data_IF_849624986228
#
_entry.id   IF_849624986228
#
_cell.length_a   1.000
_cell.length_b   1.000
_cell.length_c   1.000
_cell.angle_alpha   90.00
_cell.angle_beta   90.00
_cell.angle_gamma   90.00
#
_symmetry.space_group_name_H-M   'P 1'
#
loop_
_entity.id
_entity.type
_entity.pdbx_description
1 polymer ?
#
# COMPACT_ATOMS: atom_id res chain seq x y z
N UNK A 1 24.13 -18.95 -8.44
CA UNK A 1 22.82 -18.56 -7.44
C UNK A 1 23.81 -17.92 -6.33
N UNK A 2 25.08 -17.25 -6.08
CA UNK A 2 25.18 -16.98 -5.68
C UNK A 2 25.62 -15.15 -5.34
N UNK A 3 25.09 -14.61 -5.91
CA UNK A 3 26.00 -13.28 -6.23
C UNK A 3 25.20 -12.17 -6.24
N UNK A 4 23.99 -12.69 -5.36
CA UNK A 4 23.23 -11.48 -4.29
C UNK A 4 23.66 -11.20 -3.36
N UNK A 5 24.91 -11.73 -2.56
CA UNK A 5 24.99 -12.07 -1.18
C UNK A 5 26.56 -11.10 -1.01
N UNK A 6 26.96 -10.51 -1.28
CA UNK A 6 27.36 -9.57 -1.06
C UNK A 6 27.92 -7.75 -1.25
N UNK A 7 26.63 -7.13 -0.88
CA UNK A 7 26.60 -6.06 -0.42
C UNK A 7 26.91 -6.16 1.04
N UNK A 8 27.65 -5.14 1.01
CA UNK A 8 28.18 -4.77 2.59
C UNK A 8 26.68 -4.30 3.49
N UNK A 9 26.24 -4.81 4.13
CA UNK A 9 24.65 -4.09 5.10
C UNK A 9 25.49 -2.56 5.17
N UNK A 10 26.38 -2.56 5.67
CA UNK A 10 26.74 -1.30 5.98
C UNK A 10 27.12 -0.02 4.97
N UNK A 11 27.36 -0.32 3.66
CA UNK A 11 27.25 0.53 3.06
C UNK A 11 26.05 0.80 2.32
N UNK A 12 24.71 0.68 2.88
CA UNK A 12 23.85 0.76 2.46
C UNK A 12 22.94 1.64 3.20
N UNK A 13 23.16 2.03 4.16
CA UNK A 13 22.56 3.20 5.32
C UNK A 13 23.12 4.77 4.88
N UNK A 14 22.19 4.90 3.69
CA UNK A 14 22.82 6.53 3.42
C UNK A 14 21.37 7.02 4.21
N UNK A 15 22.26 8.41 4.61
CA UNK A 15 21.72 9.42 5.27
C UNK A 15 20.43 10.17 4.62
N UNK A 16 19.42 10.46 5.76
CA UNK A 16 18.25 11.12 4.97
C UNK A 16 18.43 12.29 3.99
N UNK A 17 17.84 12.38 2.49
CA UNK A 17 17.96 13.48 1.92
C UNK A 17 17.79 14.84 2.83
N UNK A 18 18.02 15.87 2.81
CA UNK A 18 17.54 17.47 4.03
C UNK A 18 17.35 18.44 2.80
N UNK A 19 17.66 18.10 1.73
CA UNK A 19 17.35 19.09 0.34
C UNK A 19 16.15 18.34 -0.47
N UNK A 20 15.56 19.98 -0.75
CA UNK A 20 14.41 19.15 -1.91
C UNK A 20 14.32 18.74 -2.79
N UNK A 21 15.65 18.69 -3.72
CA UNK A 21 16.26 18.54 -4.97
C UNK A 21 16.56 16.65 -4.16
N UNK A 22 17.36 16.31 -3.42
CA UNK A 22 17.53 15.25 -2.80
C UNK A 22 16.58 14.26 -2.42
N UNK A 23 15.17 14.77 -1.69
CA UNK A 23 13.88 14.58 -1.43
C UNK A 23 13.40 14.01 -3.30
N UNK A 24 13.46 14.83 -4.03
CA UNK A 24 12.57 14.94 -5.37
C UNK A 24 13.11 13.15 -6.03
N UNK A 25 14.26 13.53 -6.09
CA UNK A 25 15.43 12.37 -6.97
C UNK A 25 15.12 11.07 -6.10
N UNK A 26 14.91 10.94 -4.69
CA UNK A 26 14.10 10.00 -4.11
C UNK A 26 12.93 8.91 -4.16
N UNK A 27 11.85 10.18 -5.22
CA UNK A 27 10.23 10.05 -5.04
C UNK A 27 10.23 9.29 -6.35
N UNK A 28 11.40 8.70 -7.23
CA UNK A 28 10.83 8.17 -8.40
C UNK A 28 10.57 6.73 -8.37
N UNK A 29 10.97 5.81 -7.36
CA UNK A 29 10.35 4.69 -7.05
C UNK A 29 8.77 4.38 -6.73
N UNK A 30 8.46 5.47 -5.74
CA UNK A 30 7.20 5.39 -5.64
C UNK A 30 6.41 5.56 -6.65
N UNK A 31 6.15 6.83 -7.24
CA UNK A 31 5.80 7.02 -8.33
C UNK A 31 4.92 6.37 -9.15
N UNK A 32 6.38 5.68 -9.53
CA UNK A 32 6.64 4.92 -11.04
C UNK A 32 5.50 3.37 -10.16
N UNK A 33 5.13 2.89 -8.92
CA UNK A 33 4.26 2.02 -8.41
C UNK A 33 3.13 2.34 -8.17
N UNK A 34 3.10 3.67 -7.92
CA UNK A 34 1.91 4.58 -7.73
C UNK A 34 1.19 4.76 -9.54
N UNK A 35 1.73 4.89 -10.08
CA UNK A 35 1.42 4.80 -11.60
C UNK A 35 0.67 3.38 -12.06
N UNK A 36 1.73 2.70 -11.65
CA UNK A 36 1.04 1.21 -12.45
C UNK A 36 0.23 0.72 -11.64
N UNK A 37 -0.43 0.98 -10.16
CA UNK A 37 -1.75 0.65 -9.82
C UNK A 37 -2.87 1.43 -10.37
N UNK A 38 -3.06 2.66 -10.52
CA UNK A 38 -3.98 3.27 -10.93
C UNK A 38 -4.25 3.44 -12.75
N UNK A 39 -5.77 2.93 -12.98
CA UNK A 39 -5.57 2.33 -14.33
C UNK A 39 -7.11 3.30 -14.82
N UNK A 40 -6.90 3.11 -15.95
CA UNK A 40 -7.95 4.02 -16.54
C UNK A 40 -9.20 3.40 -16.21
N UNK A 41 -9.53 2.28 -15.80
CA UNK A 41 -11.09 1.71 -14.94
C UNK A 41 -11.36 2.19 -13.87
N UNK A 42 -10.13 1.98 -12.99
CA UNK A 42 -10.82 2.99 -11.44
C UNK A 42 -11.30 4.24 -11.44
N UNK A 43 -10.21 5.35 -12.81
CA UNK A 43 -10.81 6.40 -12.80
C UNK A 43 -12.12 6.45 -13.48
N UNK A 44 -12.79 5.73 -14.64
CA UNK A 44 -14.22 5.60 -14.94
C UNK A 44 -15.01 5.32 -14.08
N UNK A 45 -14.48 4.26 -13.33
CA UNK A 45 -15.95 3.44 -12.02
C UNK A 45 -15.91 4.50 -11.08
N UNK A 46 -14.97 5.39 -10.61
CA UNK A 46 -14.87 6.37 -9.28
C UNK A 46 -15.96 7.64 -10.06
N UNK A 47 -15.23 8.14 -11.17
CA UNK A 47 -16.49 9.09 -11.95
C UNK A 47 -17.90 9.13 -12.19
N UNK A 48 -18.07 7.92 -12.92
CA UNK A 48 -19.29 7.52 -12.60
C UNK A 48 -19.85 7.42 -11.51
N UNK A 49 -19.71 6.59 -10.48
CA UNK A 49 -20.02 6.39 -8.92
C UNK A 49 -20.52 7.95 -8.17
N UNK A 50 -19.40 9.07 -8.84
CA UNK A 50 -19.30 10.16 -8.51
C UNK A 50 -20.48 10.78 -8.98
N UNK A 51 -20.88 10.61 -10.39
CA UNK A 51 -21.48 10.78 -11.26
C UNK A 51 -23.30 10.60 -10.43
N UNK A 52 -23.37 9.20 -10.31
CA UNK A 52 -25.08 8.75 -10.20
C UNK A 52 -24.43 8.86 -8.17
N UNK A 53 -23.62 8.89 -7.34
CA UNK A 53 -23.99 9.08 -5.90
C UNK A 53 -23.98 10.57 -5.26
N UNK A 54 -23.61 11.34 -5.88
CA UNK A 54 -22.98 12.80 -6.07
C UNK A 54 -22.49 13.19 -5.42
N UNK A 55 -22.03 14.18 -4.43
CA UNK A 55 -21.17 14.93 -3.36
C UNK A 55 -21.36 13.84 -2.00
N UNK A 56 -22.64 13.08 -1.66
CA UNK A 56 -22.63 12.64 -0.52
C UNK A 56 -21.71 11.56 0.01
N UNK A 57 -20.69 10.88 -0.79
CA UNK A 57 -19.74 10.05 -0.85
C UNK A 57 -18.15 11.30 -0.47
N UNK A 58 -18.33 12.72 -0.67
CA UNK A 58 -16.64 13.27 -1.11
C UNK A 58 -16.30 13.25 0.45
N UNK A 59 -17.19 13.31 1.82
CA UNK A 59 -15.99 13.50 3.01
C UNK A 59 -15.44 11.90 3.51
N UNK A 60 -16.43 11.13 2.96
CA UNK A 60 -15.56 9.55 3.32
C UNK A 60 -14.24 9.58 2.76
N UNK A 61 -14.21 9.79 1.26
CA UNK A 61 -13.05 9.84 0.12
C UNK A 61 -12.01 10.54 0.61
N UNK A 62 -12.14 11.76 1.10
CA UNK A 62 -11.71 12.80 2.12
C UNK A 62 -10.78 11.96 3.07
N UNK A 63 -11.59 11.41 4.60
CA UNK A 63 -11.36 10.42 5.65
C UNK A 63 -10.51 9.63 5.27
N UNK A 64 -10.89 8.67 3.96
CA UNK A 64 -10.21 7.40 3.97
C UNK A 64 -8.87 7.65 3.26
N UNK A 65 -8.24 8.85 2.43
CA UNK A 65 -7.27 9.20 1.68
C UNK A 65 -6.59 9.97 3.17
N UNK A 66 -7.13 10.33 4.51
CA UNK A 66 -6.17 10.94 5.36
C UNK A 66 -5.84 9.89 5.90
N UNK A 67 -6.23 8.92 6.38
CA UNK A 67 -6.74 7.59 7.06
C UNK A 67 -5.34 6.66 6.28
N UNK A 68 -5.44 6.41 5.09
CA UNK A 68 -4.49 5.77 4.68
C UNK A 68 -3.25 6.36 4.23
N UNK A 69 -2.71 7.16 3.79
CA UNK A 69 -1.71 8.36 4.20
C UNK A 69 -0.82 8.20 5.29
N UNK A 70 -1.59 8.16 6.58
CA UNK A 70 -0.94 8.16 7.76
C UNK A 70 -0.21 6.36 7.57
N UNK A 71 -1.20 5.81 7.49
CA UNK A 71 -1.12 4.20 7.89
C UNK A 71 0.03 3.85 6.86
N UNK A 72 0.52 4.38 5.87
CA UNK A 72 1.31 4.06 4.86
C UNK A 72 2.89 4.31 5.31
N UNK A 73 2.81 6.02 5.68
CA UNK A 73 3.58 6.24 6.25
C UNK A 73 4.26 5.43 7.91
N UNK A 74 3.62 5.08 8.64
CA UNK A 74 3.91 4.27 9.85
C UNK A 74 4.25 3.25 9.50
N UNK A 75 3.41 2.22 8.63
CA UNK A 75 4.07 0.68 8.13
C UNK A 75 5.76 1.27 7.33
N UNK A 76 5.73 2.21 6.17
CA UNK A 76 7.14 2.57 5.66
C UNK A 76 7.70 2.79 6.92
N UNK A 77 7.88 3.30 7.52
CA UNK A 77 8.45 4.10 9.09
C UNK A 77 8.92 2.69 9.63
N UNK A 78 8.31 1.58 9.67
CA UNK A 78 8.29 0.34 10.90
C UNK A 78 9.70 -0.45 9.84
N UNK A 79 9.33 -0.38 8.58
CA UNK A 79 9.93 -1.39 7.68
C UNK A 79 11.25 -0.75 7.37
N UNK A 80 11.00 0.45 7.43
CA UNK A 80 12.82 1.49 7.15
C UNK A 80 13.38 1.11 8.76
N UNK A 81 12.92 1.40 9.87
CA UNK A 81 13.48 1.28 11.00
C UNK A 81 14.21 -0.14 11.59
N UNK A 82 12.93 -1.62 11.17
CA UNK A 82 13.31 -2.66 11.78
C UNK A 82 13.75 -3.38 10.70
N UNK A 83 13.76 -2.89 9.29
CA UNK A 83 14.54 -3.85 8.34
C UNK A 83 13.83 -4.77 8.16
N UNK A 84 12.22 -5.12 8.35
CA UNK A 84 11.67 -6.31 8.49
C UNK A 84 10.25 -5.78 7.56
N UNK A 85 9.81 -6.68 6.44
CA UNK A 85 8.74 -6.27 5.61
C UNK A 85 7.69 -6.14 6.52
N UNK A 86 6.42 -4.97 6.03
CA UNK A 86 5.51 -4.51 6.53
C UNK A 86 4.66 -6.01 6.79
N UNK A 87 4.66 -7.08 5.97
CA UNK A 87 3.48 -8.03 6.33
C UNK A 87 4.12 -9.05 7.34
N UNK A 88 5.78 -8.93 7.33
CA UNK A 88 6.18 -10.16 8.69
C UNK A 88 6.03 -9.36 9.76
N UNK A 89 5.98 -8.22 10.00
CA UNK A 89 5.83 -6.85 11.11
C UNK A 89 4.34 -7.56 11.74
N UNK A 90 3.27 -7.53 10.64
CA UNK A 90 2.11 -8.10 11.11
C UNK A 90 1.52 -9.50 11.47
N UNK A 91 2.58 -10.33 11.05
CA UNK A 91 2.81 -11.37 11.48
C UNK A 91 2.90 -11.98 13.23
N UNK A 92 3.60 -11.28 13.38
CA UNK A 92 4.36 -11.31 15.04
C UNK A 92 3.27 -10.28 15.87
N UNK A 93 2.04 -9.73 15.17
CA UNK A 93 1.07 -8.93 15.96
C UNK A 93 0.40 -10.07 16.47
N UNK A 94 0.64 -9.78 18.57
CA UNK A 94 -0.64 -11.04 19.06
C UNK A 94 -1.96 -10.86 18.96
N UNK A 95 -2.65 -12.57 18.66
CA UNK A 95 -3.81 -12.68 17.98
C UNK A 95 -3.99 -14.31 17.92
N UNK A 96 -4.80 -14.86 17.78
CA UNK A 96 -5.24 -15.95 17.34
C UNK A 96 -4.79 -16.60 16.20
N UNK A 97 -3.81 -18.09 16.71
CA UNK A 97 -3.31 -18.55 15.16
C UNK A 97 -4.20 -19.06 14.66
N UNK A 98 -5.06 -19.19 13.80
CA UNK A 98 -5.75 -20.54 13.19
C UNK A 98 -4.76 -20.42 11.88
N UNK A 99 -4.21 -21.99 12.86
CA UNK A 99 -2.70 -22.04 11.74
C UNK A 99 -2.04 -22.66 11.88
N UNK A 100 -1.43 -21.91 10.08
CA UNK A 100 -0.08 -21.66 9.87
C UNK A 100 0.13 -20.50 9.91
N UNK A 101 -0.53 -19.57 9.64
CA UNK A 101 -0.90 -18.37 9.49
C UNK A 101 -1.46 -17.16 10.62
N UNK A 102 -1.59 -16.11 10.91
CA UNK A 102 -1.62 -15.13 12.24
C UNK A 102 -2.97 -14.79 11.57
N UNK A 103 -4.26 -14.23 12.44
CA UNK A 103 -5.73 -13.81 11.86
C UNK A 103 -5.59 -12.65 10.81
N UNK A 104 -4.24 -11.56 11.40
CA UNK A 104 -4.35 -10.72 10.38
C UNK A 104 -3.95 -10.76 8.68
N UNK A 105 -3.21 -12.09 9.10
CA UNK A 105 -2.59 -12.46 7.47
C UNK A 105 -4.30 -13.30 6.52
N UNK A 106 -4.67 -14.26 7.55
CA UNK A 106 -6.02 -14.55 6.71
C UNK A 106 -7.14 -13.39 6.73
N UNK A 107 -7.38 -12.60 7.45
CA UNK A 107 -8.59 -11.54 7.22
C UNK A 107 -8.07 -10.38 5.94
N UNK A 108 -6.29 -10.47 5.70
CA UNK A 108 -5.78 -9.62 4.96
C UNK A 108 -6.43 -10.62 3.26
N UNK A 109 -5.92 -11.65 3.32
CA UNK A 109 -6.31 -12.63 2.30
C UNK A 109 -7.80 -12.74 1.94
N UNK A 110 -8.57 -13.18 2.67
CA UNK A 110 -10.04 -12.68 2.57
C UNK A 110 -10.50 -11.29 1.93
N UNK A 111 -9.99 -10.19 2.48
CA UNK A 111 -10.61 -8.82 2.22
C UNK A 111 -9.81 -8.85 0.53
N UNK A 112 -8.69 -9.03 -0.11
CA UNK A 112 -7.87 -9.04 -1.10
C UNK A 112 -8.81 -10.23 -1.96
N UNK A 113 -9.92 -11.13 -1.74
CA UNK A 113 -10.16 -11.70 -2.38
C UNK A 113 -12.16 -11.14 -3.16
N UNK A 114 -12.48 -10.05 -1.70
CA UNK A 114 -13.27 -9.43 -1.50
C UNK A 114 -12.89 -8.01 -2.84
N UNK A 115 -11.75 -7.44 -3.05
CA UNK A 115 -11.65 -6.33 -3.40
C UNK A 115 -11.64 -6.94 -4.94
N UNK A 116 -10.76 -8.06 -5.26
CA UNK A 116 -11.09 -8.63 -6.33
C UNK A 116 -12.22 -8.89 -7.29
N UNK A 117 -13.27 -9.14 -6.25
CA UNK A 117 -14.63 -9.31 -6.78
C UNK A 117 -15.40 -7.88 -6.91
N UNK A 118 -14.89 -6.65 -5.89
CA UNK A 118 -15.36 -5.38 -6.15
C UNK A 118 -14.99 -4.98 -7.72
N UNK A 119 -14.00 -4.92 -7.96
CA UNK A 119 -13.36 -4.67 -9.31
C UNK A 119 -14.10 -5.77 -10.57
N UNK A 120 -14.25 -6.99 -10.09
CA UNK A 120 -14.89 -7.65 -11.12
C UNK A 120 -16.34 -6.90 -11.43
N UNK A 121 -16.97 -6.85 -10.22
CA UNK A 121 -18.57 -5.82 -10.16
C UNK A 121 -18.21 -4.51 -11.40
N UNK A 122 -17.34 -3.49 -10.52
CA UNK A 122 -17.45 -2.27 -11.77
C UNK A 122 -17.13 -2.34 -12.98
N UNK A 123 -16.11 -3.61 -13.52
CA UNK A 123 -16.17 -3.80 -14.48
C UNK A 123 -17.12 -4.86 -15.84
N UNK A 124 -17.94 -5.01 -14.76
CA UNK A 124 -19.33 -6.26 -15.55
C UNK A 124 -20.30 -4.76 -15.38
N UNK A 125 -20.20 -4.08 -14.72
CA UNK A 125 -21.42 -2.84 -14.31
C UNK A 125 -21.24 -1.79 -15.04
N UNK A 126 -19.91 -1.38 -16.07
CA UNK A 126 -19.87 -0.26 -16.87
C UNK A 126 -20.79 -0.90 -18.35
#
# INVERSE_FOLDING_TARGET
MSEFDSRDPNAAVETPPTSIRGILSKLGPGLIIAGSIVGSGELIATTTTGAKGGFALLWLIIIGCLIKVFVQIELGRFTITTGVTSIKGLSKLPGPRLGRGNWFIWYWFIMFIFIMGQLGGIVGGV
#
